data_IF_208269551592
#
_entry.id   IF_208269551592
#
_cell.length_a   1.000
_cell.length_b   1.000
_cell.length_c   1.000
_cell.angle_alpha   90.00
_cell.angle_beta   90.00
_cell.angle_gamma   90.00
#
_symmetry.space_group_name_H-M   'P 1'
#
loop_
_entity.id
_entity.type
_entity.pdbx_description
1 polymer ?
#
# COMPACT_ATOMS: atom_id res chain seq x y z
N UNK A 1 -29.36 18.32 -48.87
CA UNK A 1 -28.75 17.63 -49.78
C UNK A 1 -27.64 18.89 -50.54
N UNK A 2 -26.32 18.64 -50.60
CA UNK A 2 -25.34 17.23 -50.62
C UNK A 2 -24.69 18.10 -51.37
N UNK A 3 -24.32 18.92 -51.66
CA UNK A 3 -23.06 19.87 -52.41
C UNK A 3 -22.41 20.80 -51.84
N UNK A 4 -22.80 21.63 -51.00
CA UNK A 4 -22.00 22.68 -50.56
C UNK A 4 -21.00 22.13 -49.40
N UNK A 5 -21.23 20.52 -49.07
CA UNK A 5 -20.23 20.15 -48.15
C UNK A 5 -19.28 19.33 -49.37
N UNK A 6 -19.40 19.64 -50.17
CA UNK A 6 -18.00 18.87 -51.26
C UNK A 6 -17.07 19.85 -52.06
N UNK A 7 -17.57 21.13 -51.68
CA UNK A 7 -16.42 22.02 -52.82
C UNK A 7 -15.53 22.60 -51.06
N UNK A 8 -15.91 22.75 -50.16
CA UNK A 8 -14.70 23.63 -48.91
C UNK A 8 -13.59 22.36 -48.95
N UNK A 9 -13.18 20.98 -49.21
CA UNK A 9 -12.31 19.95 -49.21
C UNK A 9 -11.50 20.55 -50.39
N UNK A 10 -11.73 21.40 -51.45
CA UNK A 10 -10.90 20.99 -52.61
C UNK A 10 -10.16 22.01 -52.71
N UNK A 11 -9.62 22.90 -51.95
CA UNK A 11 -8.51 24.23 -52.65
C UNK A 11 -7.56 24.31 -51.70
N UNK A 12 -7.07 23.80 -50.28
CA UNK A 12 -6.15 23.94 -49.46
C UNK A 12 -5.25 22.12 -49.76
N UNK A 13 -4.21 21.83 -50.12
CA UNK A 13 -3.30 21.39 -50.18
C UNK A 13 -2.88 21.13 -51.55
N UNK A 14 -2.23 21.85 -52.14
CA UNK A 14 -1.58 21.16 -53.43
C UNK A 14 0.22 21.63 -52.91
N UNK A 15 1.06 21.37 -53.22
CA UNK A 15 2.56 21.50 -53.26
C UNK A 15 3.54 20.79 -52.24
N UNK A 16 3.85 19.32 -52.01
CA UNK A 16 5.35 19.16 -52.74
C UNK A 16 6.49 19.55 -52.38
N UNK A 17 7.94 19.07 -52.05
CA UNK A 17 8.16 17.73 -52.31
C UNK A 17 9.07 16.23 -51.30
N UNK A 18 9.18 15.44 -51.48
CA UNK A 18 9.62 14.50 -50.70
C UNK A 18 11.43 14.87 -50.81
N UNK A 19 12.21 13.92 -50.06
CA UNK A 19 13.16 12.87 -49.96
C UNK A 19 13.88 12.13 -48.78
N UNK A 20 14.43 10.76 -49.19
CA UNK A 20 14.75 9.93 -48.44
C UNK A 20 15.80 9.14 -47.30
N UNK A 21 15.72 8.34 -46.73
CA UNK A 21 16.97 7.47 -46.28
C UNK A 21 16.00 6.38 -45.95
N UNK A 22 16.97 5.12 -45.95
CA UNK A 22 16.29 4.03 -46.16
C UNK A 22 16.72 2.85 -45.71
N UNK A 23 15.59 1.45 -45.87
CA UNK A 23 16.34 -0.17 -45.59
C UNK A 23 16.63 -0.24 -44.19
N UNK A 24 15.61 -1.49 -43.54
CA UNK A 24 15.07 -2.36 -44.06
C UNK A 24 14.45 -2.82 -42.33
N UNK A 25 13.37 -4.12 -42.40
CA UNK A 25 12.96 -5.00 -43.58
C UNK A 25 12.03 -6.28 -42.70
N UNK A 26 11.42 -7.02 -43.72
CA UNK A 26 10.74 -7.87 -43.37
C UNK A 26 9.87 -8.86 -42.61
N UNK A 27 8.70 -9.65 -43.02
CA UNK A 27 7.29 -9.65 -42.63
C UNK A 27 6.54 -10.73 -42.06
N UNK A 28 5.46 -10.54 -41.37
CA UNK A 28 4.50 -11.84 -41.00
C UNK A 28 3.83 -12.48 -42.35
N UNK A 29 3.53 -13.76 -42.55
CA UNK A 29 2.77 -14.58 -42.86
C UNK A 29 2.11 -15.85 -42.74
N UNK A 30 0.96 -16.23 -43.05
CA UNK A 30 -0.04 -17.26 -42.23
C UNK A 30 0.51 -18.51 -43.27
N UNK A 31 0.27 -19.61 -42.87
CA UNK A 31 -0.65 -20.74 -43.02
C UNK A 31 -0.90 -21.95 -42.40
N UNK A 32 -1.88 -22.73 -42.24
CA UNK A 32 -2.30 -23.71 -41.97
C UNK A 32 -2.39 -25.11 -43.06
N UNK A 33 -1.65 -26.12 -42.31
CA UNK A 33 -1.83 -27.43 -42.87
C UNK A 33 -1.74 -28.47 -41.93
N UNK A 34 -2.14 -29.66 -42.21
CA UNK A 34 -2.87 -31.02 -41.25
C UNK A 34 -1.33 -31.93 -41.19
N UNK A 35 -1.68 -32.54 -39.97
CA UNK A 35 -1.52 -33.84 -39.61
C UNK A 35 -0.20 -34.85 -39.46
N UNK A 36 -0.70 -35.83 -38.62
CA UNK A 36 0.06 -37.54 -38.35
C UNK A 36 1.60 -36.94 -38.04
N UNK A 37 2.06 -37.52 -36.71
CA UNK A 37 2.51 -38.62 -35.82
C UNK A 37 3.48 -39.11 -36.10
N UNK A 38 4.29 -39.55 -35.57
CA UNK A 38 5.74 -40.90 -35.04
C UNK A 38 6.18 -40.66 -33.85
N UNK A 39 5.96 -41.70 -32.91
CA UNK A 39 7.14 -42.09 -31.47
C UNK A 39 7.93 -40.79 -30.81
N UNK A 40 8.41 -40.55 -29.68
CA UNK A 40 8.37 -41.34 -28.59
C UNK A 40 9.68 -41.59 -28.46
N UNK A 41 10.07 -41.57 -27.25
CA UNK A 41 11.20 -42.26 -26.35
C UNK A 41 12.47 -40.92 -26.09
N UNK A 42 12.51 -40.03 -25.54
CA UNK A 42 13.18 -40.45 -23.63
C UNK A 42 12.85 -39.47 -22.83
N UNK A 43 12.06 -40.09 -22.06
CA UNK A 43 12.07 -39.31 -20.49
C UNK A 43 13.35 -40.45 -20.04
N UNK A 44 13.68 -39.24 -19.02
CA UNK A 44 14.58 -39.29 -18.06
C UNK A 44 14.15 -38.26 -16.71
N UNK A 45 13.64 -38.38 -15.73
CA UNK A 45 13.38 -38.23 -14.54
C UNK A 45 14.00 -36.98 -13.94
N UNK A 46 13.46 -35.84 -14.06
CA UNK A 46 13.76 -35.11 -12.83
C UNK A 46 12.30 -35.16 -12.22
N UNK A 47 11.73 -35.56 -11.25
CA UNK A 47 10.75 -36.01 -10.20
C UNK A 47 10.68 -34.45 -9.86
N UNK A 48 10.04 -33.73 -10.29
CA UNK A 48 9.41 -32.23 -9.48
C UNK A 48 8.36 -33.24 -8.35
N UNK A 49 9.01 -33.31 -7.26
CA UNK A 49 7.55 -33.90 -5.95
C UNK A 49 6.80 -32.89 -6.17
N UNK A 50 5.68 -33.06 -6.11
CA UNK A 50 4.36 -32.41 -5.93
C UNK A 50 4.39 -32.19 -4.64
N UNK A 51 5.05 -31.24 -4.20
CA UNK A 51 5.01 -30.81 -2.29
C UNK A 51 3.54 -30.40 -2.35
N UNK A 52 2.79 -31.65 -1.72
CA UNK A 52 1.59 -31.31 -1.18
C UNK A 52 1.57 -30.03 -0.48
N UNK A 53 0.60 -28.88 -1.44
CA UNK A 53 0.64 -27.40 -0.26
C UNK A 53 0.24 -27.79 1.21
N UNK A 54 0.75 -28.25 2.56
CA UNK A 54 0.57 -28.14 3.59
C UNK A 54 -0.52 -27.29 4.02
N UNK A 55 -1.70 -27.96 4.90
CA UNK A 55 -3.21 -27.07 4.85
C UNK A 55 -2.79 -25.99 5.41
N UNK A 56 -2.83 -24.42 4.76
CA UNK A 56 -2.50 -23.23 5.34
C UNK A 56 -3.16 -23.16 6.48
N UNK A 57 -2.60 -22.91 7.55
CA UNK A 57 -3.68 -22.96 8.83
C UNK A 57 -3.88 -21.31 9.15
N UNK A 58 -4.88 -21.11 8.89
CA UNK A 58 -4.87 -19.87 9.03
C UNK A 58 -4.38 -19.31 10.16
N UNK A 59 -4.09 -18.06 10.27
CA UNK A 59 -3.67 -17.07 11.38
C UNK A 59 -4.69 -16.28 11.82
N UNK A 60 -5.45 -16.09 13.51
CA UNK A 60 -6.79 -15.28 13.74
C UNK A 60 -5.97 -13.58 14.13
N UNK A 61 -4.21 -13.39 14.06
CA UNK A 61 -3.59 -12.17 13.85
C UNK A 61 -2.78 -11.87 13.57
N UNK A 62 -2.41 -10.81 12.60
CA UNK A 62 -1.57 -10.35 11.79
C UNK A 62 -0.92 -9.16 12.69
N UNK A 63 0.81 -9.25 12.75
CA UNK A 63 1.81 -8.51 13.53
C UNK A 63 2.47 -7.87 12.96
N UNK A 64 2.71 -6.31 12.82
CA UNK A 64 3.69 -5.98 12.44
C UNK A 64 4.55 -5.29 13.14
N UNK A 65 5.97 -5.23 13.75
CA UNK A 65 6.93 -5.11 14.33
C UNK A 65 8.36 -3.94 13.81
N UNK A 66 7.74 -2.92 13.72
CA UNK A 66 9.07 -1.67 12.90
C UNK A 66 9.66 -1.17 14.39
N UNK A 67 11.12 -1.73 14.39
CA UNK A 67 12.52 -1.39 14.80
C UNK A 67 12.88 0.38 14.77
N UNK A 68 13.07 1.33 16.00
CA UNK A 68 14.15 2.29 15.81
C UNK A 68 13.59 3.18 14.52
N UNK A 69 12.13 3.17 14.29
CA UNK A 69 11.60 4.21 13.45
C UNK A 69 11.39 5.72 13.91
N UNK A 70 11.91 6.45 13.35
CA UNK A 70 12.38 8.12 13.31
C UNK A 70 10.53 8.74 13.71
N UNK A 71 10.17 8.56 14.97
CA UNK A 71 8.63 9.17 15.09
C UNK A 71 8.86 9.33 16.92
N UNK A 72 8.81 10.65 17.23
CA UNK A 72 8.46 11.01 18.92
C UNK A 72 7.55 9.92 19.75
N UNK A 73 7.83 9.54 20.52
CA UNK A 73 6.78 8.89 21.73
C UNK A 73 5.59 9.31 21.63
N UNK A 74 5.36 10.71 21.89
CA UNK A 74 3.82 11.45 22.25
C UNK A 74 3.25 11.20 20.77
N UNK A 75 3.41 11.10 19.88
CA UNK A 75 3.48 11.31 18.66
C UNK A 75 2.26 10.15 18.06
N UNK A 76 3.65 8.76 18.26
CA UNK A 76 3.11 7.54 18.24
C UNK A 76 2.13 6.93 19.47
N UNK A 77 2.23 7.51 20.24
CA UNK A 77 0.90 6.97 21.25
C UNK A 77 -0.45 7.74 20.93
N UNK A 78 -0.43 9.21 20.25
CA UNK A 78 -1.67 9.63 20.08
C UNK A 78 -2.23 8.98 18.46
N UNK A 79 -1.43 8.44 17.72
CA UNK A 79 -1.31 8.13 16.36
C UNK A 79 -2.10 6.43 16.56
N UNK A 80 -1.62 5.95 17.86
CA UNK A 80 -2.43 4.92 18.00
C UNK A 80 -3.38 4.71 18.63
N UNK A 81 -4.05 5.26 19.67
CA UNK A 81 -5.02 5.79 20.06
C UNK A 81 -6.27 6.06 19.13
N UNK A 82 -5.42 6.94 18.02
CA UNK A 82 -6.63 7.71 17.03
C UNK A 82 -6.64 6.56 15.96
N UNK A 83 -6.03 5.31 15.55
CA UNK A 83 -5.98 4.16 15.25
C UNK A 83 -6.81 2.98 15.39
N UNK A 84 -6.25 2.84 17.21
CA UNK A 84 -6.97 1.52 17.49
C UNK A 84 -9.25 1.48 17.69
N UNK A 85 -9.30 0.27 17.21
CA UNK A 85 -10.26 -0.04 17.12
C UNK A 85 -11.15 0.06 15.45
N UNK A 86 -9.97 0.70 14.38
CA UNK A 86 -10.56 1.12 13.18
C UNK A 86 -10.32 -0.24 12.03
N UNK A 87 -10.85 -0.52 11.50
CA UNK A 87 -10.54 -1.25 9.59
C UNK A 87 -8.77 -0.98 9.60
N UNK A 88 -8.44 -1.41 8.90
CA UNK A 88 -7.07 -1.21 8.36
C UNK A 88 -7.46 -0.11 7.20
N UNK A 89 -8.30 -0.27 5.91
CA UNK A 89 -8.51 0.99 4.83
C UNK A 89 -8.95 2.09 5.89
N UNK A 90 -9.93 2.14 6.72
CA UNK A 90 -10.09 3.45 7.37
C UNK A 90 -8.78 4.55 7.66
N UNK A 91 -8.15 3.22 8.84
CA UNK A 91 -7.10 3.99 9.29
C UNK A 91 -5.85 4.60 8.61
N UNK A 92 -5.72 3.96 7.21
CA UNK A 92 -5.02 4.11 6.11
C UNK A 92 -5.33 5.55 5.72
N UNK A 93 -7.01 5.52 5.22
CA UNK A 93 -7.35 6.94 4.68
C UNK A 93 -7.59 8.01 5.84
N UNK A 94 -7.62 7.72 6.77
CA UNK A 94 -8.09 9.03 8.47
C UNK A 94 -6.37 9.23 8.09
N UNK A 95 -5.60 8.52 8.48
CA UNK A 95 -4.02 9.26 8.35
C UNK A 95 -3.32 9.93 7.26
N UNK A 96 -3.89 9.29 6.13
CA UNK A 96 -3.78 10.53 5.00
C UNK A 96 -4.41 12.09 5.23
N UNK A 97 -5.34 12.20 5.48
CA UNK A 97 -6.14 13.54 6.11
C UNK A 97 -5.63 14.61 6.64
N UNK A 98 -4.75 13.10 7.57
CA UNK A 98 -3.83 14.04 8.79
C UNK A 98 -2.23 14.89 8.05
N UNK A 99 -2.27 13.96 6.79
CA UNK A 99 -0.76 14.04 6.41
C UNK A 99 -1.24 15.15 5.60
N UNK A 100 -2.40 15.68 5.16
CA UNK A 100 -3.09 16.79 4.45
C UNK A 100 -3.43 18.03 5.49
N UNK A 101 -3.57 18.03 6.40
CA UNK A 101 -3.88 18.59 7.67
C UNK A 101 -5.02 18.56 7.20
N UNK A 102 -5.76 17.95 7.07
CA UNK A 102 -7.89 18.27 6.91
C UNK A 102 -8.25 17.43 8.31
N UNK A 103 -7.56 16.48 9.03
CA UNK A 103 -8.30 15.96 9.84
C UNK A 103 -7.33 15.92 11.38
N UNK A 104 -7.62 16.30 12.32
CA UNK A 104 -6.67 16.57 13.36
C UNK A 104 -6.55 15.28 14.01
N UNK A 105 -5.36 14.69 14.50
CA UNK A 105 -5.15 13.64 15.78
C UNK A 105 -5.43 14.39 17.29
N UNK A 106 -5.89 13.75 18.06
CA UNK A 106 -6.03 14.27 19.43
C UNK A 106 -4.76 14.05 20.70
N UNK A 107 -4.79 14.76 21.34
CA UNK A 107 -3.28 14.70 21.75
C UNK A 107 -4.11 15.14 23.38
N UNK A 108 -2.92 14.27 24.18
CA UNK A 108 -3.13 14.74 25.29
C UNK A 108 -2.47 16.00 26.12
N UNK A 109 -2.76 16.90 27.11
CA UNK A 109 -1.66 17.63 27.73
C UNK A 109 -1.96 19.11 26.78
N UNK A 110 -0.90 19.93 27.48
CA UNK A 110 -0.87 21.43 26.98
C UNK A 110 -0.19 21.80 25.49
N UNK A 111 -1.47 21.18 24.64
CA UNK A 111 -1.70 21.82 23.41
C UNK A 111 -2.18 22.75 22.79
N UNK A 112 -2.09 23.60 21.70
CA UNK A 112 -3.71 24.26 21.48
C UNK A 112 -4.40 23.50 20.76
N UNK A 113 -5.78 24.50 21.23
CA UNK A 113 -7.13 23.75 21.22
C UNK A 113 -7.58 23.54 19.25
N UNK A 114 -8.55 22.71 19.41
CA UNK A 114 -8.82 22.14 17.51
C UNK A 114 -10.22 22.08 17.85
N UNK A 115 -10.62 22.40 16.58
CA UNK A 115 -12.28 21.87 16.27
C UNK A 115 -12.41 20.80 15.93
N UNK A 116 -12.98 20.19 16.72
CA UNK A 116 -13.42 18.84 16.44
C UNK A 116 -14.02 18.17 17.49
N UNK A 117 -15.07 16.77 17.02
CA UNK A 117 -15.82 15.97 17.66
C UNK A 117 -15.02 15.28 19.07
N UNK A 118 -15.47 15.62 20.02
CA UNK A 118 -15.09 15.48 21.36
C UNK A 118 -13.49 15.79 21.83
N UNK A 119 -13.00 16.46 21.11
CA UNK A 119 -11.24 16.78 21.21
C UNK A 119 -11.03 18.30 21.93
N UNK A 120 -10.51 18.04 23.40
CA UNK A 120 -10.24 19.91 23.82
C UNK A 120 -8.60 19.83 22.95
N UNK A 121 -7.73 19.47 22.95
CA UNK A 121 -6.62 19.84 21.86
C UNK A 121 -6.01 18.65 21.24
N UNK A 122 -5.48 19.23 20.50
CA UNK A 122 -4.82 18.31 18.97
C UNK A 122 -3.79 18.77 18.02
N UNK A 123 -2.92 18.30 17.51
CA UNK A 123 -2.24 18.42 16.18
C UNK A 123 -2.48 17.37 14.84
N UNK A 124 -1.69 17.85 13.89
CA UNK A 124 -1.58 17.17 12.76
C UNK A 124 0.07 16.67 13.13
N UNK A 125 0.48 15.54 12.89
CA UNK A 125 2.02 14.90 13.09
C UNK A 125 2.15 14.33 11.68
N UNK A 126 2.53 15.07 10.70
CA UNK A 126 2.37 14.76 9.66
C UNK A 126 3.28 13.39 9.48
N UNK A 127 4.55 13.76 9.71
CA UNK A 127 5.71 12.74 9.63
C UNK A 127 5.60 11.73 10.08
N UNK A 128 5.01 11.43 11.55
CA UNK A 128 4.56 10.07 12.13
C UNK A 128 3.56 9.58 11.63
N UNK A 129 2.42 10.41 10.50
CA UNK A 129 1.53 9.73 9.96
C UNK A 129 1.76 8.82 8.99
N UNK A 130 2.66 9.54 8.10
CA UNK A 130 4.11 8.80 6.88
C UNK A 130 4.28 7.27 7.06
N UNK A 131 5.08 7.55 8.10
CA UNK A 131 5.46 6.43 8.72
C UNK A 131 4.42 5.07 9.40
N UNK A 132 3.59 5.59 10.05
CA UNK A 132 2.13 4.39 9.97
C UNK A 132 1.26 4.14 9.03
N UNK A 133 1.33 5.16 8.10
CA UNK A 133 0.78 4.58 6.69
C UNK A 133 1.51 3.45 6.26
N UNK A 134 2.82 3.34 6.20
CA UNK A 134 3.94 2.49 5.71
C UNK A 134 3.81 1.25 6.17
N UNK A 135 3.46 0.96 7.88
CA UNK A 135 3.50 0.13 8.54
C UNK A 135 2.00 -0.37 8.53
N UNK A 136 0.59 0.29 8.10
CA UNK A 136 -0.13 0.01 7.64
C UNK A 136 -0.45 -1.16 6.38
N UNK A 137 0.47 -0.39 5.70
CA UNK A 137 0.20 -0.93 3.98
C UNK A 137 0.75 -2.29 4.51
N UNK A 138 2.00 -2.62 5.28
CA UNK A 138 2.83 -3.99 5.66
C UNK A 138 1.90 -4.91 6.43
N UNK A 139 0.90 -4.25 7.53
CA UNK A 139 -0.23 -5.22 8.09
C UNK A 139 -0.75 -5.75 7.13
N UNK A 140 -1.84 -4.65 6.15
CA UNK A 140 -2.63 -5.74 5.23
C UNK A 140 -1.69 -6.32 4.47
N UNK A 141 -1.06 -5.99 4.05
CA UNK A 141 0.02 -7.30 3.59
C UNK A 141 -0.18 -8.73 4.69
N UNK A 142 0.22 -8.70 5.45
CA UNK A 142 0.28 -9.70 6.44
C UNK A 142 -0.71 -10.34 7.05
N UNK A 143 -1.72 -9.33 6.54
CA UNK A 143 -3.17 -10.10 6.92
C UNK A 143 -3.94 -11.13 5.74
N UNK A 144 -3.60 -10.48 4.52
CA UNK A 144 -3.81 -11.21 3.20
C UNK A 144 -3.09 -12.21 3.38
N UNK A 145 -1.60 -12.36 3.62
CA UNK A 145 -0.86 -13.71 3.49
C UNK A 145 -1.36 -14.93 4.94
N UNK A 146 -1.71 -14.36 5.88
CA UNK A 146 -2.15 -14.98 7.38
C UNK A 146 -3.91 -15.89 6.80
N UNK A 147 -4.45 -15.24 5.63
CA UNK A 147 -5.64 -16.00 5.25
C UNK A 147 -6.94 -15.20 5.95
N UNK A 148 -6.76 -13.96 7.10
CA UNK A 148 -7.34 -12.84 6.96
C UNK A 148 -8.21 -12.50 5.79
N UNK A 149 -9.66 -12.15 6.69
CA UNK A 149 -10.57 -10.83 5.74
C UNK A 149 -10.47 -9.88 5.80
N UNK A 150 -9.91 -9.00 5.06
CA UNK A 150 -9.83 -7.37 5.24
C UNK A 150 -10.83 -6.88 6.14
N UNK A 151 -11.89 -7.34 5.55
CA UNK A 151 -13.19 -6.29 6.14
C UNK A 151 -13.22 -6.48 7.32
N UNK A 152 -12.88 -8.11 7.57
CA UNK A 152 -13.87 -8.64 8.96
C UNK A 152 -12.59 -7.95 9.83
N UNK A 153 -11.23 -7.75 9.71
CA UNK A 153 -10.13 -6.93 10.88
C UNK A 153 -9.89 -5.73 10.77
N UNK A 154 -10.01 -5.64 12.41
CA UNK A 154 -9.37 -4.73 13.07
C UNK A 154 -8.06 -4.51 13.83
N UNK A 155 -7.45 -3.26 13.96
CA UNK A 155 -6.59 -2.70 14.76
C UNK A 155 -6.96 -3.02 15.99
N UNK A 156 -6.56 -3.80 16.68
CA UNK A 156 -6.60 -4.43 17.91
C UNK A 156 -5.82 -3.59 18.80
N UNK A 157 -4.24 -3.66 18.62
CA UNK A 157 -3.26 -2.91 19.77
C UNK A 157 -2.33 -2.28 19.03
N UNK A 158 -2.14 -1.27 19.41
CA UNK A 158 -0.65 -0.44 19.03
C UNK A 158 0.14 0.29 20.10
N UNK A 159 1.38 -0.88 20.33
CA UNK A 159 1.78 -0.51 21.08
C UNK A 159 3.49 0.38 21.07
N UNK A 160 3.39 1.57 21.10
CA UNK A 160 4.61 2.03 20.81
C UNK A 160 5.79 2.60 22.27
N UNK A 161 6.86 1.56 21.86
CA UNK A 161 8.03 1.57 23.00
C UNK A 161 9.06 2.40 22.84
N UNK A 162 9.60 2.83 23.56
CA UNK A 162 10.93 4.12 23.67
C UNK A 162 12.07 2.81 23.13
N UNK A 163 12.59 3.64 22.26
CA UNK A 163 13.80 2.81 21.64
C UNK A 163 15.02 3.44 22.54
N UNK A 164 16.70 2.60 22.43
CA UNK A 164 17.36 3.19 23.02
C UNK A 164 18.07 4.48 21.97
N UNK A 165 18.15 5.58 22.92
CA UNK A 165 18.46 6.80 22.73
C UNK A 165 19.41 6.89 21.56
N UNK A 166 19.63 7.69 20.34
CA UNK A 166 21.12 8.09 20.18
C UNK A 166 21.15 9.30 20.22
N UNK A 167 22.11 9.82 20.53
CA UNK A 167 22.60 10.81 21.25
C UNK A 167 23.60 11.59 19.90
N UNK A 168 23.43 12.73 19.65
CA UNK A 168 24.39 13.44 18.96
C UNK A 168 25.76 13.94 19.42
N UNK A 169 26.42 14.60 19.09
CA UNK A 169 27.99 15.05 19.38
C UNK A 169 28.20 14.95 21.07
N UNK A 170 28.98 14.58 21.66
CA UNK A 170 28.63 15.43 23.44
C UNK A 170 27.56 15.60 23.97
N UNK A 171 26.22 14.72 23.48
CA UNK A 171 25.45 14.49 24.35
C UNK A 171 24.69 15.55 24.03
N UNK A 172 24.76 16.34 23.24
CA UNK A 172 24.07 17.93 22.97
C UNK A 172 22.65 17.86 22.90
N UNK A 173 22.51 16.57 21.77
CA UNK A 173 21.23 16.41 21.78
C UNK A 173 20.55 15.04 21.44
N UNK A 174 19.63 14.62 21.64
CA UNK A 174 19.03 13.17 22.11
C UNK A 174 17.85 12.82 20.65
N UNK A 175 18.10 12.04 19.97
CA UNK A 175 17.40 11.43 18.58
C UNK A 175 16.15 10.94 19.36
N UNK A 176 14.82 10.89 18.90
CA UNK A 176 14.07 10.30 19.03
C UNK A 176 13.22 9.25 18.25
N UNK A 177 13.60 8.58 18.54
CA UNK A 177 13.51 6.67 17.73
C UNK A 177 12.40 5.79 18.69
N UNK A 178 11.42 5.00 18.46
CA UNK A 178 10.89 4.39 19.00
C UNK A 178 10.78 2.74 18.06
N UNK A 179 10.37 1.89 19.05
CA UNK A 179 9.84 0.21 18.55
C UNK A 179 8.03 0.84 18.31
N UNK A 180 7.80 0.08 17.16
CA UNK A 180 6.31 0.13 17.27
C UNK A 180 5.80 -1.68 16.72
N UNK A 181 4.71 -2.03 17.26
CA UNK A 181 4.28 -3.05 17.61
C UNK A 181 2.66 -2.89 16.97
N UNK A 182 2.58 -3.30 16.13
CA UNK A 182 0.74 -3.02 15.82
C UNK A 182 0.41 -4.68 15.00
N UNK A 183 -0.89 -5.12 16.27
CA UNK A 183 -1.65 -6.27 16.43
C UNK A 183 -2.88 -5.88 15.72
N UNK A 184 -3.23 -6.38 14.48
CA UNK A 184 -4.52 -6.93 13.85
C UNK A 184 -4.99 -8.25 14.21
N UNK A 185 -6.45 -7.89 14.42
CA UNK A 185 -7.30 -9.63 15.17
C UNK A 185 -8.27 -9.43 13.72
N UNK A 186 -9.07 -11.03 13.29
CA UNK A 186 -10.07 -10.84 12.97
C UNK A 186 -11.28 -11.08 13.80
N UNK A 187 -12.46 -10.28 13.71
CA UNK A 187 -13.59 -9.92 14.27
C UNK A 187 -15.18 -10.76 13.83
N UNK A 188 -15.30 -12.03 14.87
CA UNK A 188 -15.98 -12.98 14.42
C UNK A 188 -17.43 -11.69 13.96
N UNK A 189 -17.74 -12.14 12.94
CA UNK A 189 -19.04 -11.10 12.64
C UNK A 189 -20.31 -11.58 13.21
N UNK A 190 -20.78 -11.33 14.51
CA UNK A 190 -21.70 -11.15 15.73
C UNK A 190 -21.33 -10.33 17.22
N UNK A 191 -20.31 -9.86 16.71
CA UNK A 191 -19.36 -9.33 18.21
C UNK A 191 -19.85 -7.78 18.00
N UNK A 192 -20.88 -7.39 18.20
CA UNK A 192 -21.44 -6.05 18.18
C UNK A 192 -20.59 -5.28 19.28
N UNK A 193 -19.68 -3.84 19.33
CA UNK A 193 -18.91 -3.27 20.46
C UNK A 193 -20.27 -2.52 21.03
#
# INVERSE_FOLDING_TARGET
MADEQLNQVRIQKQNIPKENKKIADAPVRHELKEEKKSEEKKAVDKKKEVKIPKPAVKKFEAVVNARSVHVSLKHAVAIGEFIKGKKISEAIANLERVSIKKQAVPFRGEIAHRKGKGMMSGKYPVNASKEFITLLKSLSANSLHNGMDLDSTIISSVVPNKAPEQVHRFGSTKFKRNHISITAKEVAQGVKK
#
